data_IF_241711322699
#
_entry.id   IF_241711322699
#
_cell.length_a   1.000
_cell.length_b   1.000
_cell.length_c   1.000
_cell.angle_alpha   90.00
_cell.angle_beta   90.00
_cell.angle_gamma   90.00
#
_symmetry.space_group_name_H-M   'P 1'
#
loop_
_entity.id
_entity.type
_entity.pdbx_description
1 polymer ?
#
# COMPACT_ATOMS: atom_id res chain seq x y z
N UNK A 1 -36.77 -6.84 -9.45
CA UNK A 1 -35.35 -6.55 -8.75
C UNK A 1 -35.17 -6.82 -8.19
N UNK A 2 -34.47 -7.43 -7.93
CA UNK A 2 -34.50 -7.42 -6.84
C UNK A 2 -33.64 -6.41 -6.74
N UNK A 3 -33.48 -5.92 -5.92
CA UNK A 3 -33.62 -5.37 -5.32
C UNK A 3 -32.16 -5.53 -4.99
N UNK A 4 -32.03 -6.60 -4.44
CA UNK A 4 -30.61 -6.72 -3.61
C UNK A 4 -29.57 -6.90 -5.11
N UNK A 5 -29.60 -7.43 -6.11
CA UNK A 5 -29.47 -7.19 -6.81
C UNK A 5 -28.73 -5.86 -7.27
N UNK A 6 -28.96 -4.66 -6.63
CA UNK A 6 -28.69 -3.78 -7.11
C UNK A 6 -27.94 -2.86 -5.99
N UNK A 7 -27.76 -3.89 -4.68
CA UNK A 7 -26.99 -3.32 -3.74
C UNK A 7 -25.42 -3.18 -3.69
N UNK A 8 -24.98 -1.78 -3.33
CA UNK A 8 -23.79 -1.88 -3.44
C UNK A 8 -23.27 -1.22 -2.28
N UNK A 9 -22.41 -2.28 -1.38
CA UNK A 9 -21.58 -1.98 -0.48
C UNK A 9 -20.13 -1.75 -0.51
N UNK A 10 -19.50 -0.39 -0.56
CA UNK A 10 -18.27 0.07 -0.30
C UNK A 10 -17.64 0.12 1.16
N UNK A 11 -16.86 -0.74 1.31
CA UNK A 11 -15.94 -0.63 2.37
C UNK A 11 -14.70 0.11 2.13
N UNK A 12 -14.70 1.09 2.91
CA UNK A 12 -13.86 1.93 3.05
C UNK A 12 -11.81 0.99 3.86
N UNK A 13 -11.05 1.68 3.31
CA UNK A 13 -9.93 0.85 4.30
C UNK A 13 -8.55 1.47 4.22
N UNK A 14 -7.77 1.80 5.70
CA UNK A 14 -6.81 1.82 5.41
C UNK A 14 -5.88 1.29 5.34
N UNK A 15 -4.63 1.72 4.37
CA UNK A 15 -3.51 0.60 4.54
C UNK A 15 -2.06 1.29 4.46
N UNK A 16 -1.44 0.69 5.74
CA UNK A 16 -0.15 0.95 5.35
C UNK A 16 0.98 0.12 4.70
N UNK A 17 2.21 0.66 4.07
CA UNK A 17 2.73 -0.18 3.70
C UNK A 17 4.47 0.40 3.82
N UNK A 18 5.05 -0.21 4.30
CA UNK A 18 6.55 0.36 4.69
C UNK A 18 7.73 -0.49 4.11
N UNK A 19 8.41 0.71 3.76
CA UNK A 19 10.17 -0.02 3.10
C UNK A 19 11.19 -0.83 3.82
N UNK A 20 11.42 -1.97 3.51
CA UNK A 20 12.37 -2.80 4.36
C UNK A 20 13.26 -2.28 5.49
N UNK A 21 12.51 -2.10 6.83
CA UNK A 21 13.52 -1.87 7.79
C UNK A 21 13.79 -0.25 7.61
N UNK A 22 12.93 0.35 6.91
CA UNK A 22 12.25 1.63 7.15
C UNK A 22 13.36 2.32 6.40
N UNK A 23 14.06 1.79 5.29
CA UNK A 23 15.07 2.59 4.54
C UNK A 23 14.70 3.93 3.67
N UNK A 24 14.77 4.74 3.55
CA UNK A 24 14.49 6.22 3.71
C UNK A 24 14.53 6.45 2.21
N UNK A 25 13.81 5.70 1.22
CA UNK A 25 13.85 6.17 -0.36
C UNK A 25 12.40 6.47 -1.22
N UNK A 26 11.61 6.73 0.12
CA UNK A 26 10.30 7.23 -1.17
C UNK A 26 10.30 9.06 -0.84
N UNK A 27 10.80 9.98 -1.94
CA UNK A 27 10.79 10.86 -2.27
C UNK A 27 9.36 11.41 -3.00
N UNK A 28 9.19 12.49 -3.39
CA UNK A 28 8.05 13.04 -4.19
C UNK A 28 8.13 12.07 -5.90
N UNK A 29 9.16 11.82 -6.45
CA UNK A 29 8.76 11.46 -7.65
C UNK A 29 8.85 9.37 -7.57
N UNK A 30 9.27 9.15 -6.31
CA UNK A 30 8.96 7.70 -6.06
C UNK A 30 7.48 7.38 -5.66
N UNK A 31 7.43 8.72 -4.97
CA UNK A 31 5.69 8.35 -4.25
C UNK A 31 4.57 8.56 -5.93
N UNK A 32 5.18 9.47 -6.49
CA UNK A 32 3.88 9.48 -7.64
C UNK A 32 3.91 8.70 -8.39
N UNK A 33 5.12 7.74 -8.67
CA UNK A 33 5.21 6.31 -9.50
C UNK A 33 4.55 5.19 -8.42
N UNK A 34 4.51 5.19 -7.23
CA UNK A 34 3.96 4.29 -6.09
C UNK A 34 2.85 4.72 -6.66
N UNK A 35 2.28 5.83 -6.67
CA UNK A 35 0.47 6.03 -6.58
C UNK A 35 0.08 5.78 -8.18
N UNK A 36 0.89 6.47 -8.95
CA UNK A 36 0.29 5.50 -10.99
C UNK A 36 0.07 4.35 -10.69
N UNK A 37 1.10 2.86 -10.52
CA UNK A 37 0.88 1.86 -10.36
C UNK A 37 -0.05 1.59 -9.49
N UNK A 38 -0.19 1.95 -8.20
CA UNK A 38 -1.57 1.53 -7.41
C UNK A 38 -2.88 1.74 -8.32
N UNK A 39 -3.05 3.14 -8.99
CA UNK A 39 -4.16 3.14 -9.48
C UNK A 39 -4.25 2.68 -11.19
N UNK A 40 -3.00 2.00 -11.55
CA UNK A 40 -3.07 0.97 -13.02
C UNK A 40 -3.78 -0.38 -12.17
N UNK A 41 -3.27 -0.92 -10.84
CA UNK A 41 -4.16 -2.32 -10.77
C UNK A 41 -5.34 -2.33 -9.90
N UNK A 42 -5.69 -1.46 -9.56
CA UNK A 42 -6.50 -1.16 -8.64
C UNK A 42 -7.87 -1.33 -9.24
N UNK A 43 -8.12 -1.68 -9.95
CA UNK A 43 -9.01 -1.68 -11.50
C UNK A 43 -9.70 -2.90 -11.23
N UNK A 44 -8.97 -3.80 -11.54
CA UNK A 44 -8.69 -5.17 -11.88
C UNK A 44 -9.08 -5.39 -10.72
N UNK A 45 -9.06 -5.38 -9.75
CA UNK A 45 -9.74 -5.55 -8.28
C UNK A 45 -11.00 -5.16 -7.73
N UNK A 46 -11.49 -4.23 -7.94
CA UNK A 46 -12.77 -3.47 -7.67
C UNK A 46 -12.13 -2.15 -6.97
N UNK A 47 -10.88 -1.89 -6.75
CA UNK A 47 -10.42 -1.16 -6.00
C UNK A 47 -10.62 0.35 -6.28
N UNK A 48 -10.87 1.03 -5.67
CA UNK A 48 -10.81 2.64 -5.96
C UNK A 48 -9.62 3.53 -5.00
N UNK A 49 -9.03 4.40 -5.19
CA UNK A 49 -7.99 4.84 -4.54
C UNK A 49 -8.75 5.97 -4.01
N UNK A 50 -8.70 6.73 -2.81
CA UNK A 50 -9.63 7.80 -2.42
C UNK A 50 -8.36 8.75 -1.94
N UNK A 51 -7.35 8.41 -1.15
CA UNK A 51 -6.79 8.75 -0.96
C UNK A 51 -5.02 8.62 -0.85
N UNK A 52 -4.14 9.16 -0.80
CA UNK A 52 -2.97 8.52 -1.12
C UNK A 52 -1.56 9.42 -0.60
N UNK A 53 -0.90 9.42 0.57
CA UNK A 53 -0.01 10.18 1.66
C UNK A 53 1.07 9.12 2.13
N UNK A 54 2.04 9.45 2.13
CA UNK A 54 3.64 9.11 1.76
C UNK A 54 4.23 10.02 3.15
N UNK A 55 5.28 9.38 3.63
CA UNK A 55 6.28 9.60 4.15
C UNK A 55 7.79 9.21 3.72
N UNK A 56 8.84 9.64 3.86
CA UNK A 56 10.22 8.93 3.40
C UNK A 56 10.50 7.24 3.55
N UNK A 57 9.69 6.67 4.53
CA UNK A 57 9.91 5.47 4.36
C UNK A 57 8.70 4.32 4.48
N UNK A 58 7.32 4.84 4.48
CA UNK A 58 6.62 4.46 4.34
C UNK A 58 5.30 5.00 2.79
N UNK A 59 4.16 4.79 2.85
CA UNK A 59 2.53 4.81 2.80
C UNK A 59 1.53 4.74 3.13
N UNK A 60 1.02 5.53 3.41
CA UNK A 60 -0.65 5.43 3.95
C UNK A 60 -1.42 6.17 3.18
N UNK A 61 -2.09 4.87 2.48
CA UNK A 61 -3.44 4.90 1.82
C UNK A 61 -4.72 4.34 1.95
N UNK A 62 -5.79 5.34 1.72
CA UNK A 62 -7.01 5.33 1.92
C UNK A 62 -7.99 4.87 0.34
N UNK A 63 -8.16 3.70 0.40
CA UNK A 63 -9.24 2.71 -0.60
C UNK A 63 -10.09 2.83 -0.23
N UNK A 64 -11.03 2.34 -1.34
CA UNK A 64 -12.39 1.48 -1.47
C UNK A 64 -12.29 0.16 -2.04
N UNK A 65 -12.98 -0.52 -1.59
CA UNK A 65 -13.51 -1.83 -1.74
C UNK A 65 -14.69 -2.51 -2.20
N UNK A 66 -15.52 -3.71 -2.76
CA UNK A 66 -16.47 -4.24 -2.77
C UNK A 66 -16.31 -5.52 -1.60
N UNK A 67 -16.85 -5.98 -0.89
CA UNK A 67 -17.08 -6.68 0.19
C UNK A 67 -16.44 -8.49 -0.79
N UNK A 68 -16.70 -8.38 -1.61
CA UNK A 68 -16.55 -9.52 -2.47
C UNK A 68 -14.73 -9.21 -2.87
N UNK A 69 -14.19 -8.34 -2.88
CA UNK A 69 -12.87 -7.66 -3.61
C UNK A 69 -11.65 -8.53 -2.81
N UNK A 70 -10.71 -10.09 -3.45
CA UNK A 70 -9.85 -10.47 -2.93
C UNK A 70 -8.75 -9.35 -2.24
N UNK A 71 -8.82 -8.46 -1.06
CA UNK A 71 -8.17 -7.37 -0.75
C UNK A 71 -6.32 -8.29 -0.49
N UNK A 72 -6.12 -9.19 0.04
CA UNK A 72 -4.67 -9.07 0.54
C UNK A 72 -4.29 -9.83 -1.07
N UNK A 73 -4.68 -10.32 -2.54
CA UNK A 73 -4.80 -10.52 -3.84
C UNK A 73 -3.80 -9.40 -4.09
N UNK A 74 -4.51 -8.12 -4.25
CA UNK A 74 -4.76 -7.09 -4.50
C UNK A 74 -3.13 -6.68 -4.15
N UNK A 75 -3.12 -6.54 -2.68
CA UNK A 75 -1.81 -6.25 -2.05
C UNK A 75 -0.03 -6.59 -2.76
N UNK A 76 -0.67 -8.16 -2.66
CA UNK A 76 0.71 -8.59 -2.82
C UNK A 76 1.18 -8.74 -4.42
N UNK A 77 -0.10 -8.05 -5.41
CA UNK A 77 0.00 -8.08 -6.59
C UNK A 77 0.66 -6.60 -6.81
N UNK A 78 0.26 -5.62 -6.32
CA UNK A 78 0.97 -4.18 -6.20
C UNK A 78 1.88 -4.31 -5.49
N UNK A 79 2.54 -5.04 -4.78
CA UNK A 79 3.73 -4.87 -3.99
C UNK A 79 4.64 -5.42 -5.02
N UNK A 80 4.14 -6.52 -5.37
CA UNK A 80 5.65 -7.28 -6.75
C UNK A 80 5.98 -6.37 -7.81
N UNK A 81 4.70 -5.66 -8.62
CA UNK A 81 4.86 -4.60 -9.19
C UNK A 81 5.53 -3.31 -9.13
N UNK A 82 4.83 -3.00 -8.25
CA UNK A 82 5.87 -1.45 -7.83
C UNK A 82 7.45 -2.07 -7.16
N UNK A 83 7.52 -2.89 -6.71
CA UNK A 83 8.66 -2.95 -6.03
C UNK A 83 9.58 -3.42 -7.25
N UNK A 84 8.86 -4.22 -8.39
CA UNK A 84 10.42 -4.20 -9.21
C UNK A 84 10.10 -3.32 -10.70
N UNK A 85 8.84 -2.63 -11.11
CA UNK A 85 8.75 -1.41 -11.45
C UNK A 85 9.80 -0.18 -11.04
N UNK A 86 9.50 0.12 -9.53
CA UNK A 86 9.89 1.16 -8.92
C UNK A 86 12.06 0.82 -9.52
N UNK A 87 12.29 -0.41 -8.70
CA UNK A 87 13.77 -0.82 -8.72
C UNK A 87 14.07 -0.63 -10.37
N UNK A 88 13.48 -1.01 -11.16
CA UNK A 88 13.51 -1.08 -12.72
C UNK A 88 14.10 0.55 -13.39
N UNK A 89 12.93 1.40 -12.91
CA UNK A 89 13.21 2.76 -13.44
C UNK A 89 14.05 3.67 -12.66
N UNK A 90 14.04 3.46 -11.64
CA UNK A 90 15.23 3.96 -10.48
C UNK A 90 16.22 3.30 -9.77
N UNK A 91 17.23 2.61 -10.97
CA UNK A 91 18.05 1.53 -10.31
C UNK A 91 19.50 2.19 -8.65
N UNK A 92 19.09 3.66 -8.72
CA UNK A 92 20.09 3.61 -7.96
C UNK A 92 19.47 3.94 -6.47
N UNK A 93 18.31 3.49 -6.22
CA UNK A 93 17.36 2.99 -4.95
C UNK A 93 17.80 1.56 -4.44
N UNK A 94 18.00 1.14 -5.05
CA UNK A 94 18.63 -0.53 -4.69
C UNK A 94 19.66 -0.74 -4.10
N UNK A 95 20.50 0.38 -3.97
CA UNK A 95 21.69 0.39 -3.07
C UNK A 95 21.84 0.71 -2.03
N UNK A 96 20.38 1.60 -1.77
CA UNK A 96 19.90 2.10 -0.46
C UNK A 96 18.99 0.67 -0.02
N UNK A 97 18.48 0.05 -0.37
CA UNK A 97 17.49 -1.36 -0.09
C UNK A 97 18.59 -2.22 0.48
N UNK A 98 18.11 -2.95 1.94
CA UNK A 98 18.29 -4.10 2.23
C UNK A 98 17.93 -5.10 1.53
N UNK A 99 19.13 -5.92 0.62
CA UNK A 99 19.44 -7.24 -0.08
C UNK A 99 18.08 -6.67 -1.08
N UNK A 100 17.80 -5.03 -1.77
CA UNK A 100 17.15 -5.16 -2.52
C UNK A 100 15.56 -4.73 -2.06
N UNK A 101 15.56 -5.69 -1.23
CA UNK A 101 13.76 -5.55 -0.57
C UNK A 101 13.60 -4.53 -0.56
N UNK A 102 12.22 -4.14 -1.41
CA UNK A 102 11.47 -3.18 -1.20
C UNK A 102 10.47 -2.71 -0.31
N UNK A 103 9.50 -3.43 -0.33
CA UNK A 103 8.65 -3.68 0.99
C UNK A 103 8.64 -4.66 2.20
N UNK A 104 8.18 -4.18 3.47
CA UNK A 104 8.42 -5.06 4.31
C UNK A 104 7.42 -6.01 3.99
N UNK A 105 7.31 -7.72 4.62
CA UNK A 105 6.24 -8.53 4.03
C UNK A 105 5.16 -8.22 4.64
N UNK A 106 5.24 -7.78 5.82
CA UNK A 106 3.70 -7.36 6.22
C UNK A 106 2.78 -6.43 5.79
N UNK A 107 2.09 -6.33 5.83
CA UNK A 107 1.13 -4.79 5.74
C UNK A 107 0.06 -4.33 6.84
N UNK A 108 -0.49 -3.45 7.01
CA UNK A 108 -1.37 -2.56 8.21
C UNK A 108 -2.47 -2.57 7.59
N UNK A 109 -3.43 -3.17 7.55
CA UNK A 109 -4.52 -2.78 6.97
C UNK A 109 -5.83 -2.77 7.92
N UNK A 110 -6.63 -1.64 7.78
CA UNK A 110 -7.75 -1.27 8.69
C UNK A 110 -9.04 -1.28 7.82
N UNK A 111 -9.82 -1.57 8.37
CA UNK A 111 -11.32 -0.68 8.39
C UNK A 111 -11.29 0.90 8.75
N UNK A 112 -12.04 1.41 7.61
CA UNK A 112 -11.75 2.80 8.06
C UNK A 112 -12.75 3.68 9.32
N UNK A 113 -12.62 4.76 10.31
CA UNK A 113 -13.26 4.37 11.25
C UNK A 113 -12.70 3.93 12.27
N UNK A 114 -11.60 2.61 12.29
CA UNK A 114 -11.47 2.06 13.49
C UNK A 114 -10.42 1.66 13.47
N UNK A 115 -9.20 3.01 13.20
CA UNK A 115 -7.47 3.07 13.08
C UNK A 115 -7.41 3.87 14.11
N UNK A 116 -7.15 3.55 15.46
CA UNK A 116 -5.93 4.91 15.89
C UNK A 116 -5.39 5.19 15.48
N UNK A 117 -4.65 6.36 15.63
CA UNK A 117 -3.39 7.01 15.27
C UNK A 117 -2.07 5.82 16.18
N UNK A 118 -2.08 5.68 17.24
CA UNK A 118 -1.23 4.93 17.70
C UNK A 118 -1.01 3.52 17.48
N UNK A 119 -1.98 2.82 16.58
CA UNK A 119 -1.56 1.70 16.31
C UNK A 119 -0.92 1.77 15.04
N UNK A 120 -1.53 2.82 14.13
CA UNK A 120 -0.62 2.91 12.90
C UNK A 120 1.30 2.97 13.28
N UNK A 121 1.30 4.17 14.26
CA UNK A 121 2.40 4.33 14.45
C UNK A 121 3.61 3.51 15.20
N UNK A 122 2.64 2.69 15.75
CA UNK A 122 3.56 1.71 16.63
C UNK A 122 3.95 0.39 15.30
N UNK A 123 2.89 0.19 14.26
CA UNK A 123 3.23 -0.85 13.28
C UNK A 123 4.37 -0.08 12.69
N UNK A 124 4.40 1.08 12.35
CA UNK A 124 5.73 1.59 11.13
C UNK A 124 6.69 1.51 12.20
N UNK A 125 6.78 1.95 13.43
CA UNK A 125 7.71 1.78 14.45
C UNK A 125 8.36 0.66 14.21
N UNK A 126 7.98 -0.62 14.74
CA UNK A 126 8.00 -1.82 14.62
C UNK A 126 9.00 -2.09 13.31
N UNK A 127 8.21 -1.45 12.24
CA UNK A 127 9.02 -2.20 11.21
C UNK A 127 10.51 -2.10 10.87
N UNK A 128 10.86 -1.12 11.65
CA UNK A 128 12.74 -0.52 11.53
C UNK A 128 13.54 -1.80 12.33
N UNK A 129 12.57 -2.52 13.05
CA UNK A 129 13.50 -3.32 14.18
C UNK A 129 14.18 -4.32 12.89
N UNK A 130 15.30 -5.23 13.12
CA UNK A 130 15.94 -6.56 12.32
C UNK A 130 15.52 -7.26 13.74
N UNK A 131 15.30 -8.88 13.08
CA UNK A 131 15.33 -9.80 13.93
C UNK A 131 16.47 -10.95 13.11
#
# INVERSE_FOLDING_TARGET
MDHNTHSVYLLYYHLVMVVKYRREIIDEQISDRAKEIFEYIAPNYGIVLEEWNHDIDHVHVMFRAQPKTEISKFINAYKSASSRLIKKEYPKIREKLWKEAFWSQSFCLMTAGGAPLEVIRQYIESQGERH
#
